data_IF_456068449019
#
_entry.id   IF_456068449019
#
_cell.length_a   1.000
_cell.length_b   1.000
_cell.length_c   1.000
_cell.angle_alpha   90.00
_cell.angle_beta   90.00
_cell.angle_gamma   90.00
#
_symmetry.space_group_name_H-M   'P 1'
#
loop_
_entity.id
_entity.type
_entity.pdbx_description
1 polymer ?
#
# COMPACT_ATOMS: atom_id res chain seq x y z
N UNK A 1 -3.73 -4.67 3.86
CA UNK A 1 -5.24 -3.92 4.10
C UNK A 1 -5.43 -3.66 5.30
N UNK A 2 -4.27 -3.49 6.54
CA UNK A 2 -4.40 -2.64 7.37
C UNK A 2 -4.19 -1.27 7.36
N UNK A 3 -3.42 -0.79 6.63
CA UNK A 3 -3.83 0.71 6.07
C UNK A 3 -4.66 1.07 5.75
N UNK A 4 -5.76 0.64 5.05
CA UNK A 4 -7.22 0.50 4.62
C UNK A 4 -8.13 0.85 5.35
N UNK A 5 -7.89 -0.22 6.40
CA UNK A 5 -8.90 0.04 7.73
C UNK A 5 -8.65 1.49 8.39
N UNK A 6 -7.08 1.88 8.51
CA UNK A 6 -6.86 2.96 9.28
C UNK A 6 -7.18 4.04 8.14
N UNK A 7 -6.78 4.04 7.36
CA UNK A 7 -7.84 5.39 5.78
C UNK A 7 -9.10 5.61 6.41
N UNK A 8 -10.11 4.48 6.34
CA UNK A 8 -11.11 4.61 6.82
C UNK A 8 -11.27 5.41 8.12
N UNK A 9 -10.70 5.07 8.77
CA UNK A 9 -10.70 5.39 9.88
C UNK A 9 -10.27 7.14 10.03
N UNK A 10 -9.58 7.76 9.09
CA UNK A 10 -8.79 8.74 9.34
C UNK A 10 -9.87 9.66 8.85
N UNK A 11 -11.02 9.02 7.60
CA UNK A 11 -12.18 9.91 7.73
C UNK A 11 -13.18 10.29 8.15
N UNK A 12 -13.79 9.44 9.16
CA UNK A 12 -14.59 8.78 10.64
C UNK A 12 -14.71 10.92 10.88
N UNK A 13 -14.36 11.00 11.10
CA UNK A 13 -14.41 12.46 12.34
C UNK A 13 -14.88 13.26 11.12
N UNK A 14 -15.07 13.50 9.56
CA UNK A 14 -15.63 14.21 9.09
C UNK A 14 -17.00 13.71 8.22
N UNK A 15 -16.88 12.33 7.49
CA UNK A 15 -17.97 11.83 7.06
C UNK A 15 -18.51 10.78 7.85
N UNK A 16 -18.31 10.61 9.31
CA UNK A 16 -18.49 9.56 9.50
C UNK A 16 -18.67 8.21 9.10
N UNK A 17 -18.59 7.38 9.98
CA UNK A 17 -18.98 5.79 9.84
C UNK A 17 -20.54 5.52 9.18
N UNK A 18 -20.01 5.94 7.59
CA UNK A 18 -21.04 5.39 6.95
C UNK A 18 -20.98 4.45 5.46
N UNK A 19 -22.17 3.82 5.14
CA UNK A 19 -21.61 2.74 3.71
C UNK A 19 -20.84 3.49 3.00
N UNK A 20 -21.27 5.03 2.66
CA UNK A 20 -20.55 6.24 1.50
C UNK A 20 -19.26 5.82 2.05
N UNK A 21 -18.11 5.91 3.01
CA UNK A 21 -16.76 5.99 3.37
C UNK A 21 -16.27 4.90 3.11
N UNK A 22 -17.04 3.27 3.89
CA UNK A 22 -16.42 2.22 3.37
C UNK A 22 -16.52 2.41 1.74
N UNK A 23 -17.66 2.40 1.01
CA UNK A 23 -17.71 2.07 -0.31
C UNK A 23 -16.54 3.30 -0.95
N UNK A 24 -16.34 4.66 -0.89
CA UNK A 24 -15.15 5.66 -1.56
C UNK A 24 -13.65 4.46 -0.45
N UNK A 25 -13.38 3.91 0.23
CA UNK A 25 -11.97 3.73 0.65
C UNK A 25 -11.83 2.41 -0.01
N UNK A 26 -12.80 1.78 0.03
CA UNK A 26 -12.54 0.15 -0.53
C UNK A 26 -12.85 0.21 -2.04
N UNK A 27 -13.56 1.26 -2.73
CA UNK A 27 -13.21 1.58 -4.37
C UNK A 27 -11.71 2.06 -5.10
N UNK A 28 -11.50 2.64 -4.09
CA UNK A 28 -9.93 3.96 -4.30
C UNK A 28 -8.83 2.70 -3.79
N UNK A 29 -9.23 2.12 -3.00
CA UNK A 29 -8.14 0.72 -2.73
C UNK A 29 -7.88 -0.09 -3.69
N UNK A 30 -9.12 -0.74 -4.24
CA UNK A 30 -9.74 -1.82 -5.25
C UNK A 30 -8.45 -0.94 -6.71
N UNK A 31 -9.44 0.12 -7.00
CA UNK A 31 -8.72 0.89 -8.23
C UNK A 31 -7.37 0.93 -8.32
N UNK A 32 -6.66 1.59 -7.42
CA UNK A 32 -5.48 1.73 -6.98
C UNK A 32 -4.50 0.39 -7.68
N UNK A 33 -4.61 -0.79 -6.55
CA UNK A 33 -4.63 -2.14 -7.00
C UNK A 33 -4.55 -2.73 -8.52
N UNK A 34 -5.96 -2.58 -8.87
CA UNK A 34 -5.84 -2.49 -10.65
C UNK A 34 -4.80 -2.26 -11.48
N UNK A 35 -5.23 -0.84 -11.01
CA UNK A 35 -3.58 -0.19 -11.47
C UNK A 35 -2.70 -0.72 -11.37
N UNK A 36 -2.12 -0.52 -10.43
CA UNK A 36 -0.91 -1.27 -9.83
C UNK A 36 -0.45 -2.72 -10.47
N UNK A 37 -1.42 -3.40 -10.19
CA UNK A 37 -1.57 -5.10 -10.71
C UNK A 37 -1.03 -4.80 -12.57
N UNK A 38 -1.69 -4.23 -12.90
CA UNK A 38 -1.46 -3.84 -14.62
C UNK A 38 -0.29 -3.20 -14.93
N UNK A 39 -0.06 -1.82 -14.54
CA UNK A 39 1.34 -1.15 -14.30
C UNK A 39 2.67 -1.97 -14.24
N UNK A 40 2.35 -2.54 -12.99
CA UNK A 40 3.28 -3.54 -12.30
C UNK A 40 3.55 -4.71 -13.08
N UNK A 41 2.52 -5.34 -13.79
CA UNK A 41 3.17 -6.46 -14.86
C UNK A 41 3.63 -6.12 -15.74
N UNK A 42 3.06 -4.95 -16.86
CA UNK A 42 4.22 -4.43 -17.68
C UNK A 42 5.15 -3.89 -17.38
N UNK A 43 5.93 -3.28 -15.86
CA UNK A 43 6.91 -3.35 -15.65
C UNK A 43 7.78 -4.32 -15.22
N UNK A 44 7.14 -5.18 -14.83
CA UNK A 44 7.98 -6.51 -14.33
C UNK A 44 8.75 -7.08 -15.76
N UNK A 45 7.77 -7.31 -16.73
CA UNK A 45 8.12 -7.55 -18.17
C UNK A 45 9.28 -6.95 -19.01
N UNK A 46 9.12 -5.74 -18.56
CA UNK A 46 10.47 -4.91 -18.93
C UNK A 46 11.76 -4.95 -17.71
N UNK A 47 11.81 -5.41 -16.56
CA UNK A 47 12.71 -5.03 -15.48
C UNK A 47 12.33 -5.93 -14.09
N UNK A 48 12.69 -6.72 -13.87
CA UNK A 48 12.19 -7.63 -12.86
C UNK A 48 13.55 -7.92 -11.85
N UNK A 49 13.83 -6.97 -11.40
CA UNK A 49 15.03 -7.01 -10.57
C UNK A 49 14.97 -6.15 -9.31
N UNK A 50 15.70 -6.63 -8.02
CA UNK A 50 15.50 -6.41 -6.41
C UNK A 50 15.59 -4.42 -6.34
N UNK A 51 16.44 -3.94 -7.89
CA UNK A 51 16.47 -2.47 -7.41
C UNK A 51 14.67 -1.95 -7.93
N UNK A 52 14.60 -2.62 -8.83
CA UNK A 52 13.32 -1.87 -9.71
C UNK A 52 12.11 -2.17 -8.22
N UNK A 53 12.26 -3.54 -7.41
CA UNK A 53 10.94 -3.47 -6.21
C UNK A 53 11.89 -2.31 -5.43
N UNK A 54 12.48 -1.80 -4.93
CA UNK A 54 12.75 -1.20 -4.15
C UNK A 54 12.58 -0.06 -4.30
N UNK A 55 12.54 0.19 -5.69
CA UNK A 55 12.35 1.81 -6.46
C UNK A 55 10.79 1.96 -6.25
N UNK A 56 9.88 0.71 -6.52
CA UNK A 56 8.51 0.65 -6.26
C UNK A 56 7.84 0.94 -4.72
N UNK A 57 8.57 0.37 -3.62
CA UNK A 57 8.04 0.26 -2.25
C UNK A 57 8.95 1.69 -1.90
N UNK A 58 9.83 2.70 -2.51
CA UNK A 58 10.55 3.59 -2.02
C UNK A 58 8.96 4.96 -1.63
N UNK A 59 8.48 4.89 -3.26
CA UNK A 59 7.05 5.99 -3.12
C UNK A 59 5.70 5.81 -1.93
N UNK A 60 5.38 4.66 -2.04
CA UNK A 60 4.26 4.27 -0.81
C UNK A 60 4.81 4.51 1.12
N UNK A 61 6.29 4.27 0.69
CA UNK A 61 6.75 3.82 1.83
C UNK A 61 6.74 6.19 2.20
N UNK A 62 7.27 6.72 1.49
CA UNK A 62 7.50 8.18 1.84
C UNK A 62 6.34 8.83 2.06
N UNK A 63 5.09 8.29 0.90
CA UNK A 63 4.22 8.99 1.38
C UNK A 63 2.99 8.80 2.30
N UNK A 64 3.33 7.00 3.11
CA UNK A 64 2.57 6.65 4.47
C UNK A 64 3.47 7.14 5.51
N UNK A 65 4.73 7.33 5.76
CA UNK A 65 5.27 8.01 6.48
C UNK A 65 4.68 9.35 6.82
N UNK A 66 5.03 10.26 5.75
CA UNK A 66 4.62 11.53 6.03
C UNK A 66 3.19 11.96 5.68
N UNK A 67 2.61 10.95 6.04
CA UNK A 67 1.24 11.11 5.82
C UNK A 67 0.60 11.96 7.02
N UNK A 68 0.67 11.99 8.82
CA UNK A 68 0.48 12.81 9.74
C UNK A 68 0.64 14.18 9.42
N UNK A 69 1.82 14.42 8.57
CA UNK A 69 1.97 16.13 7.76
C UNK A 69 1.25 16.49 7.07
N UNK A 70 0.56 15.71 5.71
CA UNK A 70 -0.71 16.14 5.01
C UNK A 70 -1.94 15.94 5.16
N UNK A 71 -1.89 14.63 5.64
CA UNK A 71 -3.59 13.91 5.81
C UNK A 71 -4.41 15.12 6.76
N UNK A 72 -3.93 15.17 7.66
CA UNK A 72 -4.96 15.95 8.84
C UNK A 72 -5.09 17.14 8.05
N UNK A 73 -3.86 17.73 7.92
CA UNK A 73 -4.54 19.16 6.67
C UNK A 73 -5.45 19.07 5.78
N UNK A 74 -5.64 17.86 5.19
CA UNK A 74 -6.17 17.72 4.17
C UNK A 74 -7.68 17.28 4.40
N UNK A 75 -7.88 16.47 5.15
CA UNK A 75 -8.76 16.10 5.65
C UNK A 75 -9.58 17.52 6.50
N UNK A 76 -9.25 18.44 7.10
CA UNK A 76 -9.33 19.54 7.61
C UNK A 76 -10.03 20.53 6.50
N UNK A 77 -9.30 20.48 5.53
CA UNK A 77 -9.87 21.64 4.24
C UNK A 77 -11.15 20.58 3.62
N UNK A 78 -11.10 19.65 3.28
CA UNK A 78 -12.80 19.31 2.72
C UNK A 78 -13.54 19.06 3.91
N UNK A 79 -13.25 18.95 5.65
CA UNK A 79 -14.56 19.05 5.97
C UNK A 79 -14.78 20.54 6.04
N UNK A 80 -13.91 21.76 5.76
CA UNK A 80 -14.58 23.17 5.22
C UNK A 80 -15.49 23.23 4.56
N UNK A 81 -14.54 22.40 3.34
CA UNK A 81 -15.25 22.26 2.03
C UNK A 81 -16.96 21.86 1.85
N UNK A 82 -17.31 21.41 2.86
CA UNK A 82 -18.77 20.97 3.47
C UNK A 82 -19.05 20.08 2.33
N UNK A 83 -18.51 19.37 1.69
CA UNK A 83 -18.97 18.49 0.62
C UNK A 83 -19.89 17.12 0.66
N UNK A 84 -20.91 16.80 0.14
CA UNK A 84 -21.69 15.72 0.27
C UNK A 84 -20.62 14.34 0.60
N UNK A 85 -21.51 13.32 1.86
CA UNK A 85 -20.15 12.73 2.35
C UNK A 85 -20.38 11.25 1.03
N UNK A 86 -21.30 11.48 0.23
CA UNK A 86 -20.47 10.41 -1.00
C UNK A 86 -19.23 10.75 -1.98
N UNK A 87 -19.83 12.22 -2.23
CA UNK A 87 -18.67 13.11 -3.35
C UNK A 87 -17.53 13.15 -2.51
N UNK A 88 -17.61 13.72 -1.40
CA UNK A 88 -16.26 14.37 -0.51
C UNK A 88 -15.41 13.13 0.14
N UNK A 89 -15.82 11.86 0.63
CA UNK A 89 -15.27 10.47 0.75
C UNK A 89 -14.65 10.11 -0.34
N UNK A 90 -15.20 10.27 -1.28
CA UNK A 90 -14.74 9.35 -2.53
C UNK A 90 -13.09 10.43 -2.71
N UNK A 91 -13.20 11.60 -3.16
CA UNK A 91 -12.31 12.37 -3.76
C UNK A 91 -11.57 12.95 -2.71
N UNK A 92 -11.18 12.89 -1.20
CA UNK A 92 -10.34 12.84 -0.29
C UNK A 92 -9.78 11.58 -0.27
N UNK A 93 -10.62 10.14 -0.61
CA UNK A 93 -9.87 9.01 -0.44
C UNK A 93 -9.07 8.82 -1.57
N UNK A 94 -9.41 8.96 -2.41
CA UNK A 94 -8.71 9.14 -4.50
C UNK A 94 -7.17 9.83 -4.22
N UNK A 95 -7.46 11.13 -3.77
CA UNK A 95 -6.30 11.85 -3.24
C UNK A 95 -5.65 11.59 -1.93
N UNK A 96 -5.89 11.23 -1.28
CA UNK A 96 -4.91 10.41 -0.23
C UNK A 96 -3.96 9.11 -0.72
N UNK A 97 -5.25 7.97 -0.66
CA UNK A 97 -4.81 6.47 -1.12
C UNK A 97 -4.59 5.99 -2.43
N UNK A 98 -4.78 6.83 -3.35
CA UNK A 98 -4.64 5.93 -4.71
C UNK A 98 -3.13 5.95 -5.11
N UNK A 99 -2.08 6.91 -5.24
CA UNK A 99 -1.01 6.84 -5.27
C UNK A 99 -0.25 5.57 -4.66
N UNK A 100 -0.55 5.93 -3.32
CA UNK A 100 0.32 4.75 -2.75
C UNK A 100 -0.11 3.17 -3.22
N UNK A 101 -1.49 3.15 -3.50
CA UNK A 101 -2.43 1.90 -3.63
C UNK A 101 -1.48 1.32 -4.78
N UNK A 102 -1.54 2.51 -5.91
CA UNK A 102 -1.09 1.39 -7.11
C UNK A 102 0.34 1.18 -7.46
N UNK A 103 1.42 1.60 -6.37
CA UNK A 103 2.66 1.31 -6.29
C UNK A 103 2.60 0.16 -5.32
N UNK A 104 1.98 -0.15 -4.60
CA UNK A 104 1.48 -1.41 -3.60
C UNK A 104 1.49 -2.54 -4.48
N UNK A 105 0.26 -2.13 -5.88
CA UNK A 105 -0.44 -3.00 -6.32
C UNK A 105 0.78 -3.87 -7.49
N UNK A 106 1.67 -3.06 -7.92
CA UNK A 106 2.89 -3.06 -8.44
C UNK A 106 3.87 -3.90 -8.13
N UNK A 107 4.18 -4.43 -6.42
CA UNK A 107 4.65 -5.09 -6.04
C UNK A 107 4.37 -6.72 -6.14
N UNK A 108 3.19 -6.93 -6.01
CA UNK A 108 3.27 -8.51 -6.58
C UNK A 108 3.71 -8.81 -7.78
N UNK A 109 3.19 -8.37 -9.30
CA UNK A 109 3.80 -8.69 -10.42
C UNK A 109 5.45 -8.50 -10.82
N UNK A 110 5.89 -7.84 -9.90
CA UNK A 110 7.54 -7.58 -10.25
C UNK A 110 7.98 -9.15 -9.19
N UNK A 111 7.41 -9.04 -7.98
CA UNK A 111 7.89 -10.31 -7.51
C UNK A 111 8.02 -11.99 -8.14
N UNK A 112 6.19 -11.92 -8.50
CA UNK A 112 6.14 -12.80 -9.68
C UNK A 112 6.99 -13.08 -10.69
N UNK A 113 7.41 -12.40 -10.95
CA UNK A 113 8.26 -12.12 -12.42
C UNK A 113 9.48 -12.43 -11.84
N UNK A 114 10.36 -12.12 -10.75
CA UNK A 114 11.79 -12.79 -10.11
C UNK A 114 11.36 -14.17 -9.68
N UNK A 115 10.34 -14.54 -9.10
CA UNK A 115 10.83 -16.12 -8.79
C UNK A 115 10.47 -16.86 -10.01
N UNK A 116 10.11 -16.42 -11.04
CA UNK A 116 9.15 -17.31 -12.30
C UNK A 116 10.96 -17.51 -13.04
N UNK A 117 11.72 -18.33 -12.85
CA UNK A 117 12.60 -18.10 -13.62
C UNK A 117 12.37 -19.02 -15.02
N UNK A 118 10.94 -19.60 -15.08
CA UNK A 118 10.58 -19.77 -16.50
C UNK A 118 9.17 -20.21 -16.32
N UNK A 119 8.53 -19.93 -17.76
CA UNK A 119 7.23 -19.70 -18.33
C UNK A 119 6.33 -21.11 -17.16
N UNK A 120 6.98 -22.01 -17.02
CA UNK A 120 6.62 -23.38 -16.61
C UNK A 120 6.34 -22.84 -14.19
N UNK A 121 6.92 -22.17 -14.35
CA UNK A 121 7.12 -22.15 -12.87
C UNK A 121 5.71 -20.69 -12.89
N UNK A 122 5.68 -20.00 -13.87
CA UNK A 122 4.81 -18.74 -13.09
C UNK A 122 3.30 -18.68 -12.78
N UNK A 123 3.03 -19.99 -13.08
CA UNK A 123 1.71 -20.48 -12.07
C UNK A 123 1.80 -20.72 -10.55
N UNK A 124 3.22 -21.51 -10.56
CA UNK A 124 3.30 -21.70 -8.76
C UNK A 124 3.83 -20.70 -7.88
N UNK A 125 4.97 -19.54 -8.91
CA UNK A 125 5.09 -18.31 -8.27
C UNK A 125 4.42 -17.55 -7.89
N UNK A 126 3.02 -16.88 -8.82
CA UNK A 126 2.07 -16.30 -8.45
C UNK A 126 1.54 -17.41 -7.29
N UNK A 127 0.97 -18.58 -7.16
CA UNK A 127 -0.24 -19.20 -6.17
C UNK A 127 0.66 -18.88 -5.14
N UNK A 128 1.80 -19.24 -4.67
CA UNK A 128 2.49 -18.75 -3.73
C UNK A 128 2.45 -17.50 -3.34
N UNK A 129 3.30 -16.22 -4.44
CA UNK A 129 3.22 -14.85 -3.42
C UNK A 129 1.93 -14.37 -3.25
N UNK A 130 0.75 -15.04 -4.05
CA UNK A 130 -0.73 -14.68 -3.55
C UNK A 130 -0.89 -15.42 -2.15
N UNK A 131 -0.77 -15.65 -1.91
CA UNK A 131 -1.25 -17.16 -0.95
C UNK A 131 -0.39 -16.33 0.44
N UNK A 132 0.94 -15.90 0.39
CA UNK A 132 1.70 -14.80 1.47
C UNK A 132 0.73 -13.75 1.44
N UNK A 133 0.48 -13.14 0.53
CA UNK A 133 -0.07 -11.83 0.59
C UNK A 133 -1.40 -11.73 0.97
N UNK A 134 -2.27 -13.06 0.88
CA UNK A 134 -3.24 -13.06 1.75
C UNK A 134 -3.39 -13.51 2.75
N UNK A 135 -2.57 -14.09 3.67
CA UNK A 135 -2.34 -14.54 4.61
C UNK A 135 -2.28 -13.56 5.27
N UNK A 136 -0.96 -12.50 4.94
CA UNK A 136 -0.81 -11.34 5.31
C UNK A 136 -1.41 -9.99 5.66
N UNK A 137 -2.22 -10.32 4.34
CA UNK A 137 -3.79 -9.05 4.69
C UNK A 137 -4.89 -9.84 5.85
N UNK A 138 -4.96 -11.04 5.88
CA UNK A 138 -6.09 -11.42 6.77
C UNK A 138 -5.27 -11.08 8.53
N UNK A 139 -4.02 -11.67 8.33
CA UNK A 139 -3.41 -11.05 9.61
C UNK A 139 -3.19 -9.48 9.95
N UNK A 140 -3.30 -8.70 8.62
CA UNK A 140 -2.72 -7.38 9.16
C UNK A 140 -4.15 -7.00 9.55
N UNK A 141 -5.22 -7.43 8.78
CA UNK A 141 -6.42 -6.50 9.20
C UNK A 141 -7.10 -7.08 10.65
N UNK A 142 -6.46 -8.33 10.70
CA UNK A 142 -7.38 -8.50 12.08
C UNK A 142 -6.10 -7.60 13.05
N UNK A 143 -4.65 -7.68 12.86
CA UNK A 143 -4.21 -6.83 13.82
C UNK A 143 -4.84 -5.27 14.44
N UNK A 144 -4.88 -5.10 12.82
CA UNK A 144 -5.03 -3.68 12.97
C UNK A 144 -6.00 -3.37 13.75
N UNK A 145 -7.67 -3.88 13.36
CA UNK A 145 -8.63 -3.79 13.84
C UNK A 145 -9.40 -4.41 14.86
N UNK A 146 -8.19 -5.08 15.68
CA UNK A 146 -8.61 -5.92 16.87
C UNK A 146 -7.69 -5.09 18.07
N UNK A 147 -6.48 -5.19 17.22
CA UNK A 147 -5.20 -4.75 18.88
C UNK A 147 -4.96 -3.06 18.20
N UNK A 148 -4.41 -3.13 17.23
CA UNK A 148 -3.76 -1.29 16.84
C UNK A 148 -4.40 0.16 16.92
N UNK A 149 -6.01 -0.58 16.25
CA UNK A 149 -6.69 0.54 16.58
C UNK A 149 -7.07 1.23 18.18
N UNK A 150 -7.58 -0.09 19.20
CA UNK A 150 -7.29 0.08 20.57
C UNK A 150 -6.64 0.49 20.93
N UNK A 151 -5.13 0.33 20.82
CA UNK A 151 -3.81 0.93 21.19
C UNK A 151 -3.01 2.31 20.94
N UNK A 152 -3.43 2.19 19.68
CA UNK A 152 -2.89 3.81 18.89
C UNK A 152 -3.78 4.35 18.10
N UNK A 153 -3.54 5.51 18.51
CA UNK A 153 -4.08 6.89 17.81
C UNK A 153 -4.07 6.65 16.17
N UNK A 154 -5.31 6.73 15.76
CA UNK A 154 -5.06 6.58 14.14
C UNK A 154 -3.38 6.85 13.05
N UNK A 155 -3.06 8.15 13.57
CA UNK A 155 -2.20 8.55 12.71
C UNK A 155 -0.45 7.92 13.05
N UNK A 156 -0.63 7.52 14.41
CA UNK A 156 0.27 6.62 14.94
C UNK A 156 0.23 5.28 14.28
N UNK A 157 -0.91 4.77 13.86
CA UNK A 157 -1.27 3.45 13.40
C UNK A 157 -0.11 3.54 12.01
N UNK A 158 -1.06 4.98 11.04
CA UNK A 158 -0.56 4.94 9.80
C UNK A 158 0.97 4.77 9.76
N UNK A 159 1.70 5.67 10.39
CA UNK A 159 2.92 6.06 10.80
C UNK A 159 4.07 4.56 10.46
N UNK A 160 3.25 3.79 11.88
CA UNK A 160 3.90 1.99 11.79
C UNK A 160 4.17 1.49 10.88
N UNK A 161 2.49 1.84 10.11
CA UNK A 161 2.57 0.90 8.53
C UNK A 161 3.76 1.29 7.96
N UNK A 162 4.00 2.24 7.49
CA UNK A 162 5.12 3.24 6.70
C UNK A 162 6.54 3.06 7.19
N UNK A 163 6.45 2.64 8.79
CA UNK A 163 7.94 2.30 9.31
C UNK A 163 7.94 0.47 8.61
N UNK A 164 7.05 -0.33 8.60
CA UNK A 164 7.18 -1.46 8.26
C UNK A 164 7.49 -1.40 7.19
N UNK A 165 6.81 -0.47 6.00
CA UNK A 165 7.23 -0.62 4.74
C UNK A 165 8.56 -0.05 4.38
N UNK A 166 9.17 0.89 4.99
CA UNK A 166 10.44 1.20 5.27
C UNK A 166 11.28 0.48 5.72
N UNK A 167 10.93 -0.49 6.87
CA UNK A 167 11.94 -1.68 7.08
C UNK A 167 12.16 -2.28 5.67
N UNK A 168 11.09 -2.80 4.87
CA UNK A 168 11.10 -3.60 4.12
C UNK A 168 11.98 -3.29 2.77
N UNK A 169 11.73 -1.61 2.61
CA UNK A 169 12.34 -1.04 1.52
C UNK A 169 13.85 -1.16 1.38
N UNK A 170 14.82 -1.02 3.17
CA UNK A 170 15.59 -1.25 3.40
C UNK A 170 16.47 -2.69 3.52
N UNK A 171 15.94 -3.38 3.82
CA UNK A 171 16.15 -4.74 3.27
C UNK A 171 16.16 -5.02 2.02
N UNK A 172 15.07 -4.60 1.10
CA UNK A 172 15.92 -4.64 -0.67
C UNK A 172 16.77 -3.84 -0.77
N UNK A 173 16.78 -2.90 -0.65
CA UNK A 173 18.14 -2.08 -0.73
C UNK A 173 19.81 -2.90 0.14
N UNK A 174 19.75 -3.03 1.27
CA UNK A 174 20.72 -3.96 1.94
C UNK A 174 21.45 -5.44 0.71
N UNK A 175 19.89 -5.77 0.56
CA UNK A 175 20.35 -7.06 -0.19
C UNK A 175 21.04 -6.73 -1.55
N UNK A 176 20.32 -5.74 -2.25
CA UNK A 176 20.96 -5.12 -3.46
C UNK A 176 22.87 -5.14 -3.52
N UNK A 177 23.00 -4.20 -1.94
CA UNK A 177 24.15 -3.76 -2.03
C UNK A 177 25.04 -4.99 -2.11
N UNK A 178 24.57 -6.14 -1.29
CA UNK A 178 25.89 -7.16 -0.92
C UNK A 178 25.74 -7.98 -2.26
N UNK A 179 24.80 -8.37 -3.12
CA UNK A 179 24.53 -8.78 -4.34
C UNK A 179 25.84 -8.28 -5.27
N UNK A 180 26.21 -7.19 -5.62
CA UNK A 180 26.43 -6.11 -6.38
C UNK A 180 27.89 -6.27 -5.72
N UNK A 181 27.95 -6.42 -4.74
CA UNK A 181 29.58 -6.86 -4.32
C UNK A 181 30.51 -8.00 -4.19
N UNK A 182 29.53 -8.60 -4.79
CA UNK A 182 29.94 -10.48 -5.15
C UNK A 182 30.29 -10.40 -6.27
N UNK A 183 29.43 -9.75 -7.30
CA UNK A 183 29.65 -9.71 -8.31
C UNK A 183 30.89 -8.72 -8.96
N UNK A 184 31.62 -7.74 -8.38
CA UNK A 184 32.68 -7.03 -8.39
C UNK A 184 33.93 -7.59 -7.74
N UNK A 185 33.85 -8.83 -7.32
CA UNK A 185 35.43 -9.70 -7.11
C UNK A 185 35.10 -10.76 -7.65
#
# INVERSE_FOLDING_TARGET
MGYEILGARTLFPIYGNSIYVWGAIISVFLAGLSIGYAAGGRLADRQSDILTLSRIILIPTILIVLFPYYGPSLCKRFEVLSLDPRLGSLLISAILFIMPCVFMGSVIPVIVKMLATDNSRIGSAAGNVYSISTAGSIAGTLFTSFFLISWLPVHKGIQLTGLILASCWFLCLTYHQMNKKQDGA
#
